data_IF_861859757410
#
_entry.id   IF_861859757410
#
_cell.length_a   1.000
_cell.length_b   1.000
_cell.length_c   1.000
_cell.angle_alpha   90.00
_cell.angle_beta   90.00
_cell.angle_gamma   90.00
#
_symmetry.space_group_name_H-M   'P 1'
#
loop_
_entity.id
_entity.type
_entity.pdbx_description
1 polymer ?
#
# COMPACT_ATOMS: atom_id res chain seq x y z
N UNK A 1 -0.75 -6.07 -21.43
CA UNK A 1 -2.41 -6.10 -21.50
C UNK A 1 -3.17 -6.38 -20.67
N UNK A 2 -3.04 -7.53 -20.06
CA UNK A 2 -4.28 -8.04 -18.93
C UNK A 2 -4.81 -6.87 -18.32
N UNK A 3 -4.39 -5.85 -17.89
CA UNK A 3 -5.62 -4.78 -16.91
C UNK A 3 -6.13 -3.99 -18.19
N UNK A 4 -5.71 -3.76 -19.72
CA UNK A 4 -6.51 -3.46 -20.29
C UNK A 4 -7.99 -4.12 -20.63
N UNK A 5 -7.99 -5.64 -20.37
CA UNK A 5 -8.49 -6.66 -21.26
C UNK A 5 -9.81 -6.48 -19.70
N UNK A 6 -9.18 -5.88 -18.30
CA UNK A 6 -10.35 -5.93 -17.42
C UNK A 6 -10.82 -4.20 -17.63
N UNK A 7 -10.65 -3.40 -18.72
CA UNK A 7 -11.30 -1.88 -18.67
C UNK A 7 -10.24 -1.18 -18.23
N UNK A 8 -9.18 -1.26 -17.73
CA UNK A 8 -8.51 -0.51 -17.27
C UNK A 8 -7.60 0.27 -17.86
N UNK A 9 -7.77 1.73 -18.04
CA UNK A 9 -6.91 2.53 -18.78
C UNK A 9 -5.28 2.63 -17.95
N UNK A 10 -4.63 2.25 -18.54
CA UNK A 10 -3.05 2.45 -18.54
C UNK A 10 -2.45 3.90 -18.32
N UNK A 11 -1.77 4.46 -17.95
CA UNK A 11 -1.16 5.51 -18.46
C UNK A 11 0.29 5.42 -17.85
N UNK A 12 1.77 5.66 -18.73
CA UNK A 12 2.82 5.65 -18.35
C UNK A 12 2.94 6.91 -18.39
N UNK A 13 2.50 7.97 -18.16
CA UNK A 13 2.45 9.62 -17.81
C UNK A 13 2.04 9.40 -16.29
N UNK A 14 2.34 9.61 -15.65
CA UNK A 14 2.04 9.47 -13.84
C UNK A 14 1.50 11.07 -14.07
N UNK A 15 1.81 12.05 -14.51
CA UNK A 15 0.99 13.46 -14.69
C UNK A 15 -0.41 13.23 -14.98
N UNK A 16 -0.50 12.75 -16.03
CA UNK A 16 -1.77 12.54 -17.09
C UNK A 16 -2.86 11.81 -15.90
N UNK A 17 -2.03 10.73 -15.18
CA UNK A 17 -2.77 9.79 -14.29
C UNK A 17 -3.68 10.55 -13.30
N UNK A 18 -2.71 11.91 -12.40
CA UNK A 18 -2.35 12.28 -11.49
C UNK A 18 -4.04 13.18 -11.49
N UNK A 19 -3.97 13.90 -12.45
CA UNK A 19 -4.37 14.97 -12.96
C UNK A 19 -6.04 14.70 -13.47
N UNK A 20 -6.85 13.18 -13.71
CA UNK A 20 -7.66 12.22 -14.02
C UNK A 20 -8.23 11.88 -12.48
N UNK A 21 -7.46 11.65 -11.67
CA UNK A 21 -7.87 10.70 -10.23
C UNK A 21 -7.86 11.64 -9.31
N UNK A 22 -9.51 11.30 -8.57
CA UNK A 22 -10.02 11.71 -7.52
C UNK A 22 -9.01 11.57 -6.53
N UNK A 23 -8.56 10.00 -6.72
CA UNK A 23 -8.31 8.92 -5.27
C UNK A 23 -6.56 8.67 -5.71
N UNK A 24 -5.18 8.55 -5.42
CA UNK A 24 -3.94 8.24 -6.30
C UNK A 24 -3.49 7.51 -5.22
N UNK A 25 -3.29 5.81 -5.52
CA UNK A 25 -2.47 5.38 -4.73
C UNK A 25 -0.84 5.29 -5.14
N UNK A 26 -0.45 5.05 -3.98
CA UNK A 26 1.16 5.77 -3.81
C UNK A 26 1.98 4.58 -3.37
N UNK A 27 2.25 3.62 -4.61
CA UNK A 27 2.79 1.67 -4.22
C UNK A 27 3.97 1.92 -4.45
N UNK A 28 5.01 3.06 -5.24
CA UNK A 28 6.24 2.73 -5.42
C UNK A 28 7.36 2.53 -4.58
N UNK A 29 8.79 2.18 -4.77
CA UNK A 29 9.58 1.99 -3.90
C UNK A 29 10.18 3.06 -3.50
N UNK A 30 10.05 3.07 -1.74
CA UNK A 30 11.08 4.51 -0.96
C UNK A 30 12.34 5.40 -2.40
N UNK A 31 12.89 3.82 -2.71
CA UNK A 31 14.04 4.49 -3.76
C UNK A 31 13.42 6.03 -5.09
N UNK A 32 12.56 5.10 -5.73
CA UNK A 32 11.80 6.33 -6.68
C UNK A 32 10.86 7.41 -6.39
N UNK A 33 10.54 7.31 -5.13
CA UNK A 33 9.73 8.19 -4.44
C UNK A 33 9.95 10.14 -4.95
N UNK A 34 11.01 10.21 -4.60
CA UNK A 34 11.34 11.48 -4.90
C UNK A 34 11.32 11.80 -6.51
N UNK A 35 11.66 11.40 -7.67
CA UNK A 35 11.56 11.27 -8.72
C UNK A 35 9.89 11.49 -9.14
N UNK A 36 9.16 10.32 -8.28
CA UNK A 36 7.29 10.34 -8.76
C UNK A 36 7.33 11.52 -8.42
N UNK A 37 7.23 11.55 -6.96
CA UNK A 37 6.81 13.00 -6.54
C UNK A 37 6.96 14.49 -7.48
N UNK A 38 7.99 14.53 -7.92
CA UNK A 38 8.69 15.66 -8.63
C UNK A 38 7.73 15.49 -9.65
N UNK A 39 7.35 14.63 -10.24
CA UNK A 39 6.71 14.77 -11.78
C UNK A 39 5.08 14.66 -11.40
N UNK A 40 4.87 14.37 -10.41
CA UNK A 40 3.08 14.38 -10.38
C UNK A 40 2.77 15.92 -9.58
N UNK A 41 3.52 16.33 -8.45
CA UNK A 41 3.38 17.18 -7.71
C UNK A 41 2.43 18.35 -8.58
N UNK A 42 3.30 18.93 -9.66
CA UNK A 42 2.15 20.18 -9.90
C UNK A 42 0.81 19.81 -11.08
N UNK A 43 0.82 18.43 -11.50
CA UNK A 43 -0.62 18.14 -11.53
C UNK A 43 -1.62 17.37 -10.66
N UNK A 44 -1.15 17.49 -9.40
CA UNK A 44 -2.05 17.71 -8.04
C UNK A 44 -2.71 18.53 -7.91
N UNK A 45 -4.28 18.77 -8.45
CA UNK A 45 -4.98 19.09 -8.02
C UNK A 45 -6.62 18.88 -6.94
N UNK A 46 -6.67 20.10 -6.34
CA UNK A 46 -8.25 19.92 -4.72
C UNK A 46 -8.70 19.81 -5.87
N UNK A 47 -9.61 18.83 -5.50
CA UNK A 47 -9.84 17.47 -4.10
C UNK A 47 -9.59 16.35 -4.96
N UNK A 48 -8.35 16.38 -4.42
CA UNK A 48 -7.52 14.89 -4.60
C UNK A 48 -6.68 14.39 -3.46
N UNK A 49 -7.12 12.92 -3.61
CA UNK A 49 -6.54 12.38 -2.08
C UNK A 49 -5.42 11.37 -2.61
N UNK A 50 -4.22 11.52 -2.05
CA UNK A 50 -3.16 10.75 -2.22
C UNK A 50 -3.17 9.74 -0.95
N UNK A 51 -3.40 8.12 -1.50
CA UNK A 51 -2.64 6.95 -0.47
C UNK A 51 -2.04 6.25 -0.65
N UNK A 52 -1.39 6.82 0.61
CA UNK A 52 0.29 5.90 0.47
C UNK A 52 0.20 4.97 1.57
N UNK A 53 0.69 3.78 0.24
CA UNK A 53 0.99 2.37 0.65
C UNK A 53 2.60 2.42 0.61
N UNK A 54 3.14 3.74 0.89
CA UNK A 54 5.07 3.73 1.38
C UNK A 54 5.09 3.33 2.71
N UNK A 55 5.26 2.54 3.57
CA UNK A 55 5.63 2.41 4.72
C UNK A 55 6.98 2.84 5.06
N UNK A 56 7.65 2.75 4.60
CA UNK A 56 9.05 3.23 4.53
C UNK A 56 9.37 4.67 5.02
N UNK A 57 8.48 5.52 4.75
CA UNK A 57 8.79 6.76 4.75
C UNK A 57 7.79 7.42 5.59
N UNK A 58 8.12 8.28 6.48
CA UNK A 58 7.39 9.14 7.56
C UNK A 58 6.14 10.20 6.57
N UNK A 59 5.24 10.22 7.22
CA UNK A 59 4.20 11.18 6.51
C UNK A 59 4.87 12.28 6.26
N UNK A 60 5.52 13.47 7.35
CA UNK A 60 6.08 14.87 7.10
C UNK A 60 6.85 14.86 6.02
N UNK A 61 8.18 13.82 5.86
CA UNK A 61 8.49 14.00 4.57
C UNK A 61 7.74 13.56 3.17
N UNK A 62 6.86 13.10 3.54
CA UNK A 62 6.20 13.05 1.82
C UNK A 62 4.97 14.11 1.58
N UNK A 63 4.95 14.62 2.40
CA UNK A 63 4.00 16.43 2.50
C UNK A 63 4.66 17.24 1.90
N UNK A 64 6.23 16.70 2.45
CA UNK A 64 7.19 17.60 1.81
C UNK A 64 7.55 17.63 0.06
N UNK A 65 7.82 16.23 -0.05
CA UNK A 65 8.26 16.14 -1.39
C UNK A 65 6.98 15.86 -2.38
N UNK A 66 6.06 15.76 -2.51
CA UNK A 66 4.60 16.03 -3.00
C UNK A 66 4.33 17.75 -2.47
N UNK A 67 4.95 18.44 -1.90
CA UNK A 67 3.85 19.92 -1.36
C UNK A 67 2.82 19.83 -1.72
N UNK A 68 1.82 18.22 -0.75
CA UNK A 68 0.66 18.49 -0.86
C UNK A 68 0.12 17.91 0.60
N UNK A 69 -1.28 18.23 0.98
CA UNK A 69 -1.35 18.42 2.20
C UNK A 69 -2.73 16.94 2.52
N UNK A 70 -3.68 16.94 1.33
CA UNK A 70 -4.49 15.96 1.71
C UNK A 70 -3.64 14.45 1.14
N UNK A 71 -3.00 14.13 2.18
CA UNK A 71 -2.17 12.63 2.55
C UNK A 71 -3.04 11.25 3.21
N UNK A 72 -3.99 10.32 3.20
CA UNK A 72 -3.74 9.56 4.00
C UNK A 72 -2.67 8.19 3.41
N UNK A 73 -2.55 8.02 5.30
CA UNK A 73 -1.37 6.97 5.55
C UNK A 73 -1.89 6.27 6.37
N UNK A 74 -2.50 4.80 5.80
CA UNK A 74 -2.78 3.61 7.09
C UNK A 74 -1.97 3.26 7.95
N UNK A 75 -2.17 3.14 8.78
CA UNK A 75 -1.36 2.57 10.01
C UNK A 75 -2.18 1.63 9.78
N UNK A 76 -0.49 0.28 9.49
CA UNK A 76 -1.32 -0.99 9.99
C UNK A 76 -0.20 -1.49 11.14
N UNK A 77 -1.46 -1.63 12.21
CA UNK A 77 -0.63 -2.56 13.54
C UNK A 77 -0.85 -4.16 13.52
N UNK A 78 0.10 -4.82 14.27
CA UNK A 78 0.47 -6.46 14.00
C UNK A 78 -0.31 -6.32 15.41
N UNK A 79 -1.83 -6.87 15.24
CA UNK A 79 -2.21 -7.17 16.68
C UNK A 79 -1.97 -8.27 17.46
N UNK A 80 -1.14 -8.75 18.22
CA UNK A 80 -0.28 -9.73 19.05
C UNK A 80 -1.71 -10.87 19.63
N UNK A 81 -2.84 -10.48 19.88
CA UNK A 81 -3.68 -11.50 20.10
C UNK A 81 -4.14 -12.75 18.89
N UNK A 82 -4.02 -12.16 17.67
CA UNK A 82 -4.09 -13.27 16.76
C UNK A 82 -3.15 -14.37 16.49
N UNK A 83 -1.87 -14.02 17.56
CA UNK A 83 -0.64 -14.93 17.26
C UNK A 83 -1.21 -16.43 17.65
N UNK A 84 -1.81 -17.16 17.68
CA UNK A 84 -1.93 -18.33 17.64
C UNK A 84 -1.46 -19.35 16.77
N UNK A 85 0.50 -19.62 17.25
CA UNK A 85 1.12 -19.97 16.62
C UNK A 85 1.63 -20.89 15.28
N UNK A 86 0.70 -19.64 14.41
CA UNK A 86 0.68 -20.12 12.82
C UNK A 86 1.63 -20.25 12.52
N UNK A 87 2.52 -19.55 12.55
CA UNK A 87 4.30 -19.77 12.21
C UNK A 87 4.67 -20.84 12.42
N UNK A 88 3.92 -21.69 13.47
CA UNK A 88 5.11 -22.56 13.69
C UNK A 88 6.29 -22.69 14.53
N UNK A 89 6.34 -23.45 15.81
CA UNK A 89 7.62 -23.23 16.43
C UNK A 89 8.81 -23.54 16.56
N UNK A 90 9.11 -24.27 15.26
CA UNK A 90 10.30 -24.52 14.91
C UNK A 90 10.80 -25.49 13.61
N UNK A 91 10.46 -24.39 12.62
CA UNK A 91 10.88 -25.15 11.26
C UNK A 91 11.48 -24.05 10.35
N UNK A 92 12.34 -24.16 9.55
CA UNK A 92 12.80 -23.86 7.92
C UNK A 92 11.62 -22.43 7.35
N UNK A 93 12.39 -21.63 7.05
CA UNK A 93 11.63 -20.97 6.07
C UNK A 93 10.72 -21.14 4.80
N UNK A 94 11.51 -21.94 3.98
CA UNK A 94 11.13 -23.00 2.94
C UNK A 94 10.09 -23.90 3.66
N UNK A 95 10.32 -24.63 4.81
CA UNK A 95 8.97 -25.62 5.30
C UNK A 95 7.76 -24.80 5.56
N UNK A 96 7.99 -23.58 6.05
CA UNK A 96 6.92 -22.67 6.65
C UNK A 96 6.15 -22.05 5.04
N UNK A 97 6.45 -21.91 3.75
CA UNK A 97 6.15 -21.34 2.97
C UNK A 97 5.20 -22.23 1.93
N UNK A 98 5.73 -23.80 2.24
CA UNK A 98 5.33 -24.86 1.64
C UNK A 98 4.36 -25.27 2.24
N UNK A 99 3.79 -25.35 3.55
CA UNK A 99 2.92 -25.58 4.23
C UNK A 99 1.47 -24.83 4.08
N UNK A 100 0.68 -25.76 3.48
CA UNK A 100 -0.68 -25.56 3.21
C UNK A 100 -1.41 -24.64 4.23
N UNK A 101 -1.78 -24.73 5.38
CA UNK A 101 -1.67 -24.23 6.86
C UNK A 101 -1.00 -22.50 6.96
N UNK A 102 0.12 -22.79 6.57
CA UNK A 102 0.40 -21.22 6.75
C UNK A 102 0.10 -20.29 5.66
N UNK A 103 0.61 -21.02 4.64
CA UNK A 103 -0.28 -20.95 2.65
C UNK A 103 -1.97 -19.68 3.38
N UNK A 104 -2.93 -20.66 3.51
CA UNK A 104 -4.18 -20.24 3.58
C UNK A 104 -4.20 -19.79 4.86
N UNK A 105 -3.25 -19.24 5.77
CA UNK A 105 -3.37 -18.22 7.09
C UNK A 105 -2.83 -16.64 6.18
N UNK A 106 -1.82 -16.76 5.27
CA UNK A 106 -1.44 -15.62 4.99
C UNK A 106 -1.81 -15.27 4.10
N UNK A 107 -2.84 -15.75 3.04
CA UNK A 107 -3.70 -15.88 2.37
C UNK A 107 -4.62 -14.42 2.14
N UNK A 108 -4.02 -13.44 1.57
CA UNK A 108 -5.18 -12.26 1.68
C UNK A 108 -6.60 -12.07 1.67
N UNK A 109 -7.05 -13.21 1.25
CA UNK A 109 -8.52 -13.51 0.62
C UNK A 109 -9.38 -14.62 1.45
N UNK A 110 -8.36 -15.21 2.71
CA UNK A 110 -8.89 -16.34 3.43
C UNK A 110 -9.71 -15.73 4.01
N UNK A 111 -10.67 -16.52 4.91
CA UNK A 111 -11.42 -15.81 6.10
C UNK A 111 -10.49 -16.11 7.71
N UNK A 112 -9.27 -16.32 7.29
CA UNK A 112 -8.03 -16.20 8.24
C UNK A 112 -7.15 -15.47 8.10
N UNK A 113 -6.82 -14.91 7.20
CA UNK A 113 -5.99 -13.63 7.07
C UNK A 113 -6.26 -12.64 7.41
N UNK A 114 -7.81 -12.62 7.05
CA UNK A 114 -8.40 -10.92 7.10
C UNK A 114 -8.29 -10.63 8.75
N UNK A 115 -7.63 -11.56 9.75
CA UNK A 115 -7.29 -11.14 11.10
C UNK A 115 -5.56 -10.41 11.13
N UNK A 116 -5.36 -10.44 10.47
CA UNK A 116 -3.74 -9.78 10.79
C UNK A 116 -3.35 -8.17 9.89
N UNK A 117 -4.81 -7.48 9.87
CA UNK A 117 -4.71 -6.41 9.27
C UNK A 117 -6.41 -5.73 10.08
N UNK A 118 -5.90 -4.87 11.04
CA UNK A 118 -6.98 -3.84 11.08
C UNK A 118 -6.38 -3.15 10.94
N UNK A 119 -6.56 -2.09 10.18
CA UNK A 119 -6.82 -0.51 9.64
C UNK A 119 -7.28 -0.07 10.67
N UNK A 120 -6.47 1.15 11.81
CA UNK A 120 -6.59 1.94 12.36
C UNK A 120 -6.91 3.33 11.60
N UNK A 121 -7.89 3.71 11.24
CA UNK A 121 -7.82 4.96 10.75
C UNK A 121 -7.83 6.21 11.45
N UNK A 122 -6.29 6.68 11.71
CA UNK A 122 -6.08 7.75 12.44
C UNK A 122 -6.13 8.89 11.47
N UNK A 123 -7.09 9.63 11.01
CA UNK A 123 -7.30 10.99 10.26
C UNK A 123 -6.37 11.70 11.49
N UNK A 124 -5.63 12.72 11.18
CA UNK A 124 -4.51 13.92 11.65
C UNK A 124 -3.89 14.41 10.25
#
# INVERSE_FOLDING_TARGET
AEFQQLGIKCFYDNSQLVAWADVVFLCCLPSHLPHICSGIHAALQEPCIVYSLVAAVPLPRLKQLLCYSTILRPQYQFINSVSENIWGTNGTIVSAIQDSTIIQATFPYSAKGKSLSSFCNNFS
#
